data_IF_675829540707
#
_entry.id   IF_675829540707
#
_cell.length_a   1.000
_cell.length_b   1.000
_cell.length_c   1.000
_cell.angle_alpha   90.00
_cell.angle_beta   90.00
_cell.angle_gamma   90.00
#
_symmetry.space_group_name_H-M   'P 1'
#
loop_
_entity.id
_entity.type
_entity.pdbx_description
1 polymer ?
#
# COMPACT_ATOMS: atom_id res chain seq x y z
N UNK A 1 47.37 18.87 17.91
CA UNK A 1 46.68 18.64 16.60
C UNK A 1 46.51 17.46 16.73
N UNK A 2 46.80 16.07 16.81
CA UNK A 2 45.89 14.85 16.70
C UNK A 2 44.68 14.79 17.42
N UNK A 3 44.60 15.29 18.83
CA UNK A 3 43.45 15.33 19.60
C UNK A 3 42.17 16.10 19.08
N UNK A 4 42.10 16.73 18.34
CA UNK A 4 41.70 18.08 17.60
C UNK A 4 40.90 17.14 16.89
N UNK A 5 41.76 16.37 15.70
CA UNK A 5 40.93 16.24 14.36
C UNK A 5 40.71 14.29 14.69
N UNK A 6 40.58 13.66 15.75
CA UNK A 6 40.12 12.93 16.24
C UNK A 6 38.64 13.28 17.10
N UNK A 7 38.34 14.39 17.50
CA UNK A 7 37.34 14.77 18.22
C UNK A 7 36.28 15.36 16.58
N UNK A 8 36.80 15.77 15.61
CA UNK A 8 36.16 16.29 14.72
C UNK A 8 35.45 14.84 14.18
N UNK A 9 36.29 13.78 13.46
CA UNK A 9 35.91 12.67 13.37
C UNK A 9 34.53 11.88 13.78
N UNK A 10 35.13 11.64 15.40
CA UNK A 10 33.83 10.98 16.32
C UNK A 10 32.71 12.18 16.36
N UNK A 11 32.88 13.56 16.20
CA UNK A 11 31.32 14.82 15.88
C UNK A 11 30.59 14.53 14.64
N UNK A 12 31.70 13.94 13.42
CA UNK A 12 30.83 13.51 12.21
C UNK A 12 29.96 12.26 11.97
N UNK A 13 31.28 11.17 12.99
CA UNK A 13 30.17 9.82 13.05
C UNK A 13 28.62 10.20 13.84
N UNK A 14 29.11 10.82 14.82
CA UNK A 14 27.44 10.67 15.47
C UNK A 14 26.14 11.63 14.65
N UNK A 15 26.40 12.35 13.13
CA UNK A 15 25.54 12.72 12.64
C UNK A 15 25.01 11.90 11.48
N UNK A 16 25.93 10.67 11.37
CA UNK A 16 25.03 9.74 10.19
C UNK A 16 24.15 8.85 10.49
N UNK A 17 23.83 9.11 12.10
CA UNK A 17 22.79 7.78 13.11
C UNK A 17 21.34 8.44 12.61
N UNK A 18 20.90 9.48 11.79
CA UNK A 18 19.76 10.03 11.14
C UNK A 18 18.85 9.16 10.57
N UNK A 19 18.78 7.62 10.80
CA UNK A 19 18.39 6.58 9.98
C UNK A 19 16.60 6.97 9.89
N UNK A 20 15.81 7.50 8.71
CA UNK A 20 14.49 7.63 8.50
C UNK A 20 14.05 6.30 9.08
N UNK A 21 13.26 6.45 10.14
CA UNK A 21 12.48 5.25 11.24
C UNK A 21 11.05 4.91 10.03
N UNK A 22 11.31 3.49 9.31
CA UNK A 22 10.01 3.48 8.38
C UNK A 22 9.21 3.50 9.69
N UNK A 23 7.99 3.80 9.81
CA UNK A 23 7.06 3.25 10.74
C UNK A 23 5.89 1.95 10.52
N UNK A 24 6.46 2.16 9.30
CA UNK A 24 4.98 0.99 8.68
C UNK A 24 5.09 -0.22 9.65
N UNK A 25 3.51 -0.54 9.98
CA UNK A 25 3.38 -1.39 10.64
C UNK A 25 2.82 -2.84 9.98
N UNK A 26 2.40 -2.22 8.87
CA UNK A 26 2.10 -3.56 7.88
C UNK A 26 2.09 -3.06 6.28
N UNK A 27 3.07 -3.94 5.87
CA UNK A 27 3.02 -4.01 4.37
C UNK A 27 2.90 -5.06 3.71
N UNK A 28 1.91 -5.71 2.50
CA UNK A 28 1.68 -6.74 2.47
C UNK A 28 1.54 -6.30 0.34
N UNK A 29 1.97 -7.21 -0.24
CA UNK A 29 1.27 -7.19 -1.63
C UNK A 29 0.84 -8.40 -2.12
N UNK A 30 -0.34 -9.07 -2.66
CA UNK A 30 -1.27 -9.66 -3.33
C UNK A 30 -0.93 -10.06 -4.75
N UNK A 31 -0.35 -11.28 -5.31
CA UNK A 31 -0.35 -11.32 -6.50
C UNK A 31 -1.84 -11.59 -6.84
N UNK A 32 -2.22 -10.81 -8.32
CA UNK A 32 -3.18 -11.07 -9.33
C UNK A 32 -2.91 -12.90 -10.15
N UNK A 33 -4.00 -13.38 -10.27
CA UNK A 33 -3.87 -14.58 -11.38
C UNK A 33 -3.37 -14.00 -12.40
N UNK A 34 -2.41 -15.31 -13.36
CA UNK A 34 -1.41 -14.96 -14.32
C UNK A 34 -2.68 -14.92 -15.32
N UNK A 35 -4.41 -15.15 -15.12
CA UNK A 35 -5.04 -14.96 -16.33
C UNK A 35 -5.92 -13.74 -16.54
N UNK A 36 -5.37 -13.27 -15.14
CA UNK A 36 -5.83 -11.88 -15.23
C UNK A 36 -7.07 -11.55 -13.72
N UNK A 37 -7.35 -10.79 -13.31
CA UNK A 37 -7.90 -10.17 -12.09
C UNK A 37 -9.15 -10.46 -12.83
N UNK A 38 -10.22 -11.45 -12.00
CA UNK A 38 -11.91 -11.52 -12.20
C UNK A 38 -12.15 -10.75 -10.87
N UNK A 39 -13.52 -9.72 -11.72
CA UNK A 39 -14.36 -8.99 -11.02
C UNK A 39 -14.99 -10.12 -9.30
N UNK A 40 -15.08 -11.36 -9.29
CA UNK A 40 -15.31 -11.37 -8.45
C UNK A 40 -14.13 -12.28 -7.70
N UNK A 41 -13.32 -12.27 -7.97
CA UNK A 41 -11.75 -12.48 -7.38
C UNK A 41 -11.20 -11.50 -5.94
N UNK A 42 -11.27 -11.98 -4.55
CA UNK A 42 -10.84 -10.80 -3.83
C UNK A 42 -9.84 -11.32 -3.33
N UNK A 43 -8.93 -10.02 -3.34
CA UNK A 43 -7.32 -10.35 -2.42
C UNK A 43 -7.62 -9.94 -0.97
N UNK A 44 -6.81 -10.40 -0.10
CA UNK A 44 -7.28 -10.47 1.25
C UNK A 44 -5.96 -10.60 1.91
N UNK A 45 -6.03 -9.28 3.01
CA UNK A 45 -4.93 -9.02 3.97
C UNK A 45 -5.21 -9.34 5.36
N UNK A 46 -4.70 -9.91 5.80
CA UNK A 46 -4.69 -10.24 7.05
C UNK A 46 -3.98 -9.65 8.15
N UNK A 47 -4.41 -8.37 8.65
CA UNK A 47 -3.69 -7.54 9.54
C UNK A 47 -3.02 -8.40 11.27
N UNK A 48 -1.79 -7.89 11.69
CA UNK A 48 -1.65 -8.81 12.91
C UNK A 48 -2.52 -8.34 13.92
N UNK A 49 -2.84 -9.31 14.48
CA UNK A 49 -4.00 -9.16 15.77
C UNK A 49 -3.38 -8.27 17.13
N UNK A 50 -2.37 -7.74 16.81
CA UNK A 50 -1.73 -7.09 18.04
C UNK A 50 -1.56 -5.31 17.45
N UNK A 51 -2.12 -4.90 16.89
CA UNK A 51 -2.54 -3.62 15.93
C UNK A 51 -2.51 -2.83 17.45
N UNK A 52 -1.68 -1.42 17.51
CA UNK A 52 -1.47 -0.40 18.32
C UNK A 52 -3.07 0.22 18.38
N UNK A 53 -3.38 0.68 19.48
CA UNK A 53 -4.80 1.22 19.16
C UNK A 53 -4.80 2.83 18.57
N UNK A 54 -5.27 3.32 17.53
CA UNK A 54 -4.81 4.49 16.63
C UNK A 54 -5.40 4.66 15.50
N UNK A 55 -5.01 5.33 14.71
CA UNK A 55 -5.67 6.22 13.36
C UNK A 55 -3.90 5.65 12.75
N UNK A 56 -4.69 5.24 11.44
CA UNK A 56 -3.64 4.56 10.92
C UNK A 56 -3.62 5.00 8.93
N UNK A 57 -3.29 5.69 8.89
CA UNK A 57 -2.64 6.17 7.17
C UNK A 57 -2.86 5.13 6.26
N UNK A 58 -3.23 5.04 5.59
CA UNK A 58 -3.53 3.32 4.11
C UNK A 58 -2.86 3.76 2.96
N UNK A 59 -2.13 3.37 2.11
CA UNK A 59 -1.83 3.17 0.80
C UNK A 59 -1.69 2.20 0.52
N UNK A 60 -2.83 2.24 -0.76
CA UNK A 60 -2.56 1.11 -1.95
C UNK A 60 -1.82 1.45 -3.08
N UNK A 61 -0.96 0.39 -3.36
CA UNK A 61 0.13 0.33 -3.99
C UNK A 61 -0.46 -1.01 -5.25
N UNK A 62 -0.36 -0.41 -6.20
CA UNK A 62 0.12 -0.94 -7.88
C UNK A 62 0.75 -1.14 -8.58
N UNK A 63 0.87 -2.49 -8.95
CA UNK A 63 1.60 -3.10 -10.11
C UNK A 63 1.02 -3.34 -11.16
N UNK A 64 1.39 -3.12 -12.46
CA UNK A 64 0.75 -3.09 -13.09
C UNK A 64 2.06 -3.22 -14.23
N UNK A 65 1.89 -4.07 -15.66
CA UNK A 65 2.66 -3.97 -16.75
C UNK A 65 1.68 -2.67 -17.82
N UNK A 66 2.68 -2.98 -19.08
CA UNK A 66 1.68 -1.76 -19.92
C UNK A 66 0.82 -2.46 -20.74
N UNK A 67 0.42 -3.63 -20.49
CA UNK A 67 -0.98 -4.69 -21.24
C UNK A 67 -2.63 -3.73 -20.17
N UNK A 68 -2.16 -2.95 -19.41
CA UNK A 68 -2.99 -2.65 -18.72
C UNK A 68 -3.81 -1.61 -19.27
N UNK A 69 -4.76 -1.85 -19.63
CA UNK A 69 -5.72 -0.80 -20.69
C UNK A 69 -6.55 0.16 -20.16
N UNK A 70 -6.02 0.81 -18.66
CA UNK A 70 -7.48 1.63 -18.35
C UNK A 70 -5.47 3.10 -17.93
N UNK A 71 -6.48 4.06 -17.84
CA UNK A 71 -5.80 5.10 -17.30
C UNK A 71 -5.51 5.36 -15.83
N UNK A 72 -7.14 4.63 -15.35
CA UNK A 72 -7.36 4.79 -13.87
C UNK A 72 -7.90 3.24 -13.23
N UNK A 73 -8.10 2.86 -12.15
CA UNK A 73 -8.57 1.74 -11.48
C UNK A 73 -9.93 2.30 -10.59
N UNK A 74 -10.95 1.33 -10.80
CA UNK A 74 -11.78 1.38 -9.02
C UNK A 74 -12.14 0.35 -8.13
N UNK A 75 -11.43 0.45 -7.35
CA UNK A 75 -11.51 -0.62 -6.60
C UNK A 75 -12.79 -0.33 -5.20
N UNK A 76 -13.25 -1.50 -4.50
CA UNK A 76 -14.00 -1.80 -3.17
C UNK A 76 -13.18 -1.72 -2.40
N UNK A 77 -12.96 -1.08 -1.34
CA UNK A 77 -12.19 -1.78 0.27
C UNK A 77 -13.34 -2.08 1.11
N UNK A 78 -12.65 -3.56 1.54
CA UNK A 78 -13.94 -3.19 3.08
C UNK A 78 -12.75 -3.97 4.01
N UNK A 79 -13.18 -3.50 5.52
CA UNK A 79 -12.12 -3.79 6.31
C UNK A 79 -13.35 -4.52 7.47
N UNK A 80 -12.96 -5.84 8.10
CA UNK A 80 -13.90 -6.47 8.72
C UNK A 80 -12.87 -6.82 10.16
N UNK A 81 -14.01 -6.76 11.15
CA UNK A 81 -13.24 -7.15 13.00
C UNK A 81 -14.20 -8.30 12.93
N UNK A 82 -13.56 -9.79 13.05
CA UNK A 82 -14.52 -10.68 13.95
C UNK A 82 -15.83 -11.04 12.91
N UNK A 83 -16.06 -10.79 11.69
CA UNK A 83 -16.93 -10.88 10.75
C UNK A 83 -17.93 -9.67 10.79
N UNK A 84 -17.50 -8.69 11.55
CA UNK A 84 -18.21 -7.54 11.37
C UNK A 84 -17.58 -6.20 10.51
N UNK A 85 -18.38 -5.84 9.58
CA UNK A 85 -18.04 -4.86 8.91
C UNK A 85 -17.53 -3.42 9.66
N UNK A 86 -16.04 -3.18 9.48
CA UNK A 86 -15.90 -1.96 10.21
C UNK A 86 -15.74 -0.97 8.86
N UNK A 87 -15.44 -0.78 8.10
CA UNK A 87 -14.95 -0.42 7.07
C UNK A 87 -15.40 -0.22 5.75
N UNK A 88 -15.98 0.21 4.94
CA UNK A 88 -15.89 0.17 3.59
C UNK A 88 -16.08 1.50 2.88
N UNK A 89 -15.08 1.64 1.39
CA UNK A 89 -14.52 2.30 0.98
C UNK A 89 -14.80 2.22 -1.05
N UNK A 90 -14.77 3.20 -1.51
CA UNK A 90 -14.63 2.95 -2.78
C UNK A 90 -13.60 4.33 -3.14
N UNK A 91 -12.55 3.58 -3.89
CA UNK A 91 -11.27 4.02 -4.37
C UNK A 91 -11.30 4.03 -5.76
N UNK A 92 -11.00 5.51 -6.08
CA UNK A 92 -10.59 6.15 -7.34
C UNK A 92 -9.34 6.48 -7.87
N UNK A 93 -8.07 5.63 -8.22
CA UNK A 93 -7.06 5.69 -8.46
C UNK A 93 -6.58 6.09 -9.91
N UNK A 94 -5.38 7.26 -10.02
CA UNK A 94 -5.43 6.89 -11.36
C UNK A 94 -4.03 6.78 -11.66
N UNK A 95 -3.47 5.89 -12.65
CA UNK A 95 -2.33 5.24 -13.18
C UNK A 95 -1.75 5.89 -14.06
N UNK A 96 -2.40 6.78 -15.13
CA UNK A 96 -1.45 7.61 -15.46
C UNK A 96 -1.87 9.19 -15.94
N UNK A 97 -1.41 10.09 -16.53
CA UNK A 97 -1.91 11.11 -16.25
C UNK A 97 -2.64 11.16 -17.82
N UNK A 98 -3.41 12.28 -17.57
CA UNK A 98 -4.43 12.57 -18.99
C UNK A 98 -3.74 12.33 -20.16
N UNK A 99 -2.52 12.66 -20.37
CA UNK A 99 -1.77 12.29 -21.80
C UNK A 99 -1.29 11.02 -21.77
N UNK A 100 -2.13 9.97 -20.96
CA UNK A 100 -1.53 8.43 -20.94
C UNK A 100 0.16 8.12 -20.55
N UNK A 101 0.59 9.13 -20.13
CA UNK A 101 1.85 8.24 -19.84
C UNK A 101 1.49 7.88 -17.60
N UNK A 102 2.45 6.46 -18.22
CA UNK A 102 2.09 5.67 -16.39
C UNK A 102 2.56 6.80 -15.53
N UNK A 103 1.63 7.08 -14.25
CA UNK A 103 2.43 8.01 -13.22
C UNK A 103 3.78 7.47 -12.53
N UNK A 104 3.62 5.93 -12.54
CA UNK A 104 4.80 4.66 -11.66
C UNK A 104 5.73 4.88 -11.61
N UNK A 105 6.47 3.90 -10.88
CA UNK A 105 7.96 3.74 -11.25
C UNK A 105 7.99 2.39 -11.55
N UNK A 106 9.15 2.29 -12.80
CA UNK A 106 9.30 1.44 -13.31
C UNK A 106 10.15 0.04 -12.49
N UNK A 107 10.06 -0.79 -12.69
CA UNK A 107 10.35 -2.21 -11.64
C UNK A 107 10.54 -3.15 -12.05
N UNK A 108 10.93 -3.72 -12.62
CA UNK A 108 11.66 -4.99 -13.05
C UNK A 108 10.68 -5.71 -14.33
N UNK A 109 10.37 -4.58 -14.98
CA UNK A 109 9.62 -4.49 -16.21
C UNK A 109 8.01 -4.70 -15.37
N UNK A 110 7.65 -4.10 -14.13
CA UNK A 110 6.47 -3.04 -13.73
C UNK A 110 6.38 -2.24 -13.73
N UNK A 111 5.53 -1.59 -13.64
CA UNK A 111 5.10 -0.19 -13.32
C UNK A 111 4.55 -0.10 -11.96
N UNK A 112 4.65 0.35 -11.08
CA UNK A 112 4.25 0.69 -9.90
C UNK A 112 3.83 2.22 -9.23
N UNK A 113 2.61 1.95 -8.56
CA UNK A 113 2.23 3.66 -8.43
C UNK A 113 1.76 2.99 -6.94
N UNK A 114 1.83 4.05 -6.11
CA UNK A 114 1.45 4.12 -4.95
C UNK A 114 0.57 5.60 -4.47
N UNK A 115 -0.68 5.24 -3.62
CA UNK A 115 -2.25 5.95 -3.88
C UNK A 115 -2.35 5.93 -2.26
N UNK A 116 -2.03 7.62 -1.38
CA UNK A 116 -2.48 7.43 -0.06
C UNK A 116 -4.04 7.70 0.02
N UNK A 117 -4.74 7.33 0.52
CA UNK A 117 -5.64 7.12 1.00
C UNK A 117 -6.11 8.42 1.72
N UNK A 118 -7.66 9.03 1.76
CA UNK A 118 -7.40 10.42 2.35
C UNK A 118 -8.45 10.06 3.67
N UNK A 119 -8.92 8.88 3.93
CA UNK A 119 -9.48 8.75 5.43
C UNK A 119 -8.76 7.78 6.10
N UNK A 120 -8.34 8.04 7.30
CA UNK A 120 -7.36 7.17 8.36
C UNK A 120 -8.31 5.58 8.66
N UNK A 121 -7.58 4.94 8.77
CA UNK A 121 -8.31 3.70 9.39
C UNK A 121 -8.22 3.68 11.00
N UNK A 122 -9.25 4.04 11.74
CA UNK A 122 -9.22 3.82 13.45
C UNK A 122 -8.79 2.11 13.78
N UNK A 123 -8.06 1.98 13.63
CA UNK A 123 -7.59 0.56 14.71
C UNK A 123 -7.70 0.31 16.05
N UNK A 124 -8.25 -0.54 16.66
CA UNK A 124 -8.40 -0.77 18.26
C UNK A 124 -7.54 -2.51 18.29
N UNK A 125 -7.03 -2.47 19.25
CA UNK A 125 -6.44 -3.57 19.26
C UNK A 125 -7.46 -4.96 19.57
N UNK A 126 -7.44 -6.12 18.80
CA UNK A 126 -7.84 -7.10 18.82
C UNK A 126 -7.15 -8.64 19.13
N UNK A 127 -7.97 -9.65 19.52
CA UNK A 127 -7.19 -10.98 19.38
C UNK A 127 -7.87 -11.76 17.70
N UNK A 128 -8.73 -11.19 17.52
CA UNK A 128 -9.07 -11.64 16.25
C UNK A 128 -8.14 -10.98 14.99
N UNK A 129 -7.99 -9.91 15.35
CA UNK A 129 -6.85 -8.92 14.17
C UNK A 129 -8.05 -8.19 12.63
N UNK A 130 -7.68 -7.80 11.99
CA UNK A 130 -8.73 -7.17 10.77
C UNK A 130 -7.97 -7.73 9.40
N UNK A 131 -9.14 -7.68 8.53
CA UNK A 131 -9.07 -8.37 7.36
C UNK A 131 -9.63 -7.24 6.63
N UNK A 132 -8.50 -6.88 5.51
CA UNK A 132 -8.91 -6.25 4.10
C UNK A 132 -8.97 -6.53 3.19
N UNK A 133 -10.63 -6.38 2.25
CA UNK A 133 -10.21 -7.11 0.84
C UNK A 133 -10.68 -6.25 -0.06
N UNK A 134 -10.03 -6.39 -1.20
CA UNK A 134 -10.26 -5.30 -2.15
C UNK A 134 -10.68 -6.44 -3.34
N UNK A 135 -11.48 -5.53 -4.06
CA UNK A 135 -11.97 -6.34 -5.37
C UNK A 135 -11.87 -4.73 -6.31
N UNK A 136 -12.14 -5.56 -7.81
CA UNK A 136 -12.43 -4.32 -8.96
C UNK A 136 -13.40 -4.28 -9.20
N UNK A 137 -13.78 -3.06 -9.17
CA UNK A 137 -14.88 -2.28 -9.92
C UNK A 137 -15.54 -1.41 -10.70
N UNK A 138 -14.42 -2.32 -11.64
CA UNK A 138 -14.12 -1.90 -13.41
C UNK A 138 -15.52 -2.63 -14.29
N UNK A 139 -15.63 -2.06 -15.57
CA UNK A 139 -16.72 -3.30 -16.46
C UNK A 139 -16.07 -4.24 -16.97
N UNK A 140 -15.18 -4.63 -17.17
CA UNK A 140 -14.20 -5.93 -17.60
C UNK A 140 -15.00 -6.73 -16.33
N UNK A 141 -14.72 -8.35 -16.87
CA UNK A 141 -15.08 -9.05 -15.88
C UNK A 141 -13.79 -9.70 -15.14
N UNK A 142 -13.13 -9.59 -16.28
CA UNK A 142 -11.32 -9.77 -16.16
C UNK A 142 -10.45 -8.70 -16.97
N UNK A 143 -9.33 -8.10 -15.40
CA UNK A 143 -8.58 -6.65 -15.67
C UNK A 143 -7.13 -7.64 -15.86
N UNK A 144 -6.71 -7.01 -17.62
CA UNK A 144 -5.21 -7.86 -17.95
C UNK A 144 -4.27 -7.29 -17.44
N UNK A 145 -3.22 -7.25 -17.16
CA UNK A 145 -2.30 -6.03 -16.98
C UNK A 145 -1.78 -6.20 -15.53
N UNK A 146 -2.94 -6.44 -14.42
CA UNK A 146 -2.72 -5.69 -12.97
C UNK A 146 -1.69 -7.36 -13.02
N UNK A 147 -0.60 -6.56 -12.10
CA UNK A 147 0.61 -8.00 -11.13
C UNK A 147 0.25 -8.22 -9.79
N UNK A 148 0.03 -7.27 -8.92
CA UNK A 148 -0.32 -7.42 -7.75
C UNK A 148 -1.09 -6.03 -7.18
N UNK A 149 -1.91 -6.53 -6.09
CA UNK A 149 -2.23 -5.20 -5.38
C UNK A 149 -1.66 -5.10 -3.72
N UNK A 150 -0.78 -3.90 -3.03
CA UNK A 150 -0.29 -3.83 -2.04
C UNK A 150 -1.33 -3.04 -0.73
N UNK A 151 -1.15 -3.31 0.09
CA UNK A 151 -1.79 -2.65 1.06
C UNK A 151 -0.45 -2.16 2.47
N UNK A 152 -0.54 -1.08 2.24
CA UNK A 152 0.38 -0.83 3.55
C UNK A 152 -0.15 0.43 4.77
N UNK A 153 0.13 0.08 6.03
CA UNK A 153 -0.45 0.87 7.33
C UNK A 153 0.79 1.46 8.02
N UNK A 154 0.43 2.42 8.05
CA UNK A 154 1.68 3.25 9.13
C UNK A 154 0.46 4.16 10.28
N UNK A 155 1.19 4.27 11.65
CA UNK A 155 0.28 4.85 12.50
C UNK A 155 0.45 6.39 12.04
N UNK A 156 -0.92 7.14 11.92
CA UNK A 156 -0.67 8.63 11.53
C UNK A 156 -0.34 9.58 13.38
N UNK A 157 0.44 10.57 12.75
CA UNK A 157 1.47 10.94 14.12
C UNK A 157 0.12 12.64 14.14
#
# INVERSE_FOLDING_TARGET
MKHLRITYAIVCLAWLTCACQDNTKFHQYQPVKQTGWHSIDTLTFHLPSKMDSGEYDMQIGIRHTEKYAYQDIWLEMTCTCDSTMFAKDTLHLYLATKNGEWSGRGIGGLIQSIHAQAKPLPLQPTEQGYIIRITHLMNDSTLQGIHDIGVQLSPRH
#
